data_IF_258681942088
#
_entry.id   IF_258681942088
#
_cell.length_a   1.000
_cell.length_b   1.000
_cell.length_c   1.000
_cell.angle_alpha   90.00
_cell.angle_beta   90.00
_cell.angle_gamma   90.00
#
_symmetry.space_group_name_H-M   'P 1'
#
loop_
_entity.id
_entity.type
_entity.pdbx_description
1 polymer ?
#
# COMPACT_ATOMS: atom_id res chain seq x y z
N UNK A 1 0.63 -18.52 -0.48
CA UNK A 1 0.54 -17.96 -1.67
C UNK A 1 1.03 -19.13 -2.17
N UNK A 2 0.25 -19.44 -3.18
CA UNK A 2 0.61 -20.24 -4.57
C UNK A 2 1.52 -20.12 -5.54
N UNK A 3 2.31 -21.64 -6.19
CA UNK A 3 3.28 -21.17 -7.03
C UNK A 3 2.88 -20.68 -8.18
N UNK A 4 1.54 -20.63 -8.73
CA UNK A 4 1.24 -20.04 -9.94
C UNK A 4 1.24 -17.89 -9.56
N UNK A 5 0.50 -18.33 -8.44
CA UNK A 5 0.83 -16.38 -7.69
C UNK A 5 2.25 -16.12 -7.89
N UNK A 6 2.59 -17.02 -7.41
CA UNK A 6 4.12 -16.48 -7.32
C UNK A 6 4.80 -16.30 -8.83
N UNK A 7 4.51 -17.03 -9.80
CA UNK A 7 5.17 -17.39 -10.90
C UNK A 7 4.37 -15.99 -11.68
N UNK A 8 3.76 -15.47 -11.40
CA UNK A 8 2.74 -13.76 -12.40
C UNK A 8 3.42 -13.17 -11.64
N UNK A 9 3.45 -12.79 -10.16
CA UNK A 9 4.53 -11.78 -9.56
C UNK A 9 5.80 -11.62 -9.79
N UNK A 10 6.37 -12.39 -10.06
CA UNK A 10 7.90 -13.20 -10.79
C UNK A 10 7.79 -11.81 -12.18
N UNK A 11 6.95 -12.32 -12.60
CA UNK A 11 6.62 -11.90 -14.06
C UNK A 11 6.16 -10.39 -13.92
N UNK A 12 5.53 -10.35 -13.21
CA UNK A 12 5.09 -8.93 -13.36
C UNK A 12 6.20 -7.39 -12.56
N UNK A 13 6.83 -8.37 -11.73
CA UNK A 13 8.12 -7.48 -11.70
C UNK A 13 9.07 -7.20 -12.08
N UNK A 14 9.62 -8.18 -13.45
CA UNK A 14 10.22 -8.41 -14.18
C UNK A 14 10.22 -7.42 -15.55
N UNK A 15 8.62 -7.58 -15.75
CA UNK A 15 8.11 -6.66 -16.46
C UNK A 15 8.11 -4.77 -16.29
N UNK A 16 7.81 -4.57 -15.05
CA UNK A 16 7.45 -3.57 -14.35
C UNK A 16 9.26 -2.85 -14.48
N UNK A 17 10.00 -3.72 -14.20
CA UNK A 17 11.38 -3.02 -13.93
C UNK A 17 12.37 -3.15 -15.52
N UNK A 18 11.48 -3.91 -16.22
CA UNK A 18 11.87 -3.20 -17.67
C UNK A 18 11.34 -2.12 -18.47
N UNK A 19 9.54 -2.11 -18.09
CA UNK A 19 9.07 -0.68 -18.12
C UNK A 19 9.71 0.30 -18.00
N UNK A 20 10.13 0.80 -16.32
CA UNK A 20 10.72 1.36 -16.02
C UNK A 20 12.12 1.79 -16.13
N UNK A 21 13.36 0.98 -16.59
CA UNK A 21 13.79 0.81 -16.93
C UNK A 21 14.05 2.17 -18.87
N UNK A 22 12.87 1.85 -19.19
CA UNK A 22 12.74 2.72 -20.72
C UNK A 22 11.80 4.22 -20.59
N UNK A 23 11.85 3.96 -18.96
CA UNK A 23 10.27 5.29 -18.83
C UNK A 23 10.93 6.30 -18.53
N UNK A 24 11.57 7.48 -19.07
CA UNK A 24 12.38 8.61 -18.41
C UNK A 24 11.39 9.08 -17.51
N UNK A 25 9.87 9.33 -18.21
CA UNK A 25 9.06 10.04 -16.95
C UNK A 25 8.49 9.07 -15.55
N UNK A 26 8.98 9.87 -14.86
CA UNK A 26 8.57 8.70 -13.24
C UNK A 26 7.14 9.26 -12.97
N UNK A 27 6.58 9.74 -13.92
CA UNK A 27 4.90 9.34 -13.22
C UNK A 27 4.22 8.25 -14.02
N UNK A 28 4.66 7.95 -15.28
CA UNK A 28 4.75 7.17 -16.42
C UNK A 28 5.46 5.45 -15.90
N UNK A 29 6.36 5.93 -14.50
CA UNK A 29 6.66 4.36 -14.21
C UNK A 29 5.72 3.40 -13.34
N UNK A 30 5.67 1.99 -13.29
CA UNK A 30 5.10 1.23 -12.47
C UNK A 30 5.33 1.30 -11.18
N UNK A 31 6.70 1.47 -11.09
CA UNK A 31 7.61 1.07 -9.50
C UNK A 31 6.98 0.33 -8.48
N UNK A 32 6.71 -0.71 -9.19
CA UNK A 32 6.63 -1.93 -8.26
C UNK A 32 6.96 -1.79 -7.26
N UNK A 33 6.07 -2.16 -6.07
CA UNK A 33 7.26 -2.61 -4.78
C UNK A 33 8.47 -4.24 -4.15
N UNK A 34 9.21 -3.53 -3.77
CA UNK A 34 10.73 -4.58 -3.68
C UNK A 34 9.77 -6.23 -2.93
N UNK A 35 10.28 -7.03 -3.55
CA UNK A 35 9.14 -8.46 -3.19
C UNK A 35 9.60 -8.37 -1.59
N UNK A 36 11.36 -8.30 -0.62
CA UNK A 36 11.13 -8.45 0.17
C UNK A 36 10.27 -7.56 0.98
N UNK A 37 10.27 -5.66 0.65
CA UNK A 37 9.13 -5.02 1.62
C UNK A 37 7.35 -5.32 1.10
N UNK A 38 7.20 -6.21 0.02
CA UNK A 38 5.73 -7.30 -0.03
C UNK A 38 5.98 -7.84 1.02
N UNK A 39 6.57 -8.92 1.15
CA UNK A 39 6.97 -9.84 2.18
C UNK A 39 6.85 -9.55 4.21
N UNK A 40 7.30 -8.25 4.03
CA UNK A 40 6.77 -7.73 4.94
C UNK A 40 5.63 -7.07 5.25
N UNK A 41 5.03 -6.56 4.10
CA UNK A 41 3.68 -6.03 4.19
C UNK A 41 2.56 -7.14 4.43
N UNK A 42 2.78 -7.99 3.76
CA UNK A 42 1.49 -9.31 3.70
C UNK A 42 2.11 -9.87 5.25
N UNK A 43 3.10 -9.84 5.60
CA UNK A 43 3.23 -10.60 7.32
C UNK A 43 2.51 -9.45 8.04
N UNK A 44 2.31 -8.46 8.02
CA UNK A 44 1.94 -7.20 8.78
C UNK A 44 0.11 -7.87 8.62
N UNK A 45 -0.39 -8.12 7.58
CA UNK A 45 -1.75 -7.50 7.34
C UNK A 45 -2.11 -9.34 8.09
N UNK A 46 -1.47 -10.47 8.19
CA UNK A 46 -1.64 -11.90 8.31
C UNK A 46 -1.63 -11.57 9.85
N UNK A 47 -0.28 -11.07 10.42
CA UNK A 47 0.22 -11.20 11.95
C UNK A 47 -0.96 -9.98 12.79
N UNK A 48 -1.84 -9.06 12.19
CA UNK A 48 -2.37 -7.92 12.69
C UNK A 48 -4.03 -8.68 12.67
N UNK A 49 -4.41 -9.73 11.50
CA UNK A 49 -5.39 -10.14 11.02
C UNK A 49 -6.29 -9.29 10.15
N UNK A 50 -5.91 -8.49 9.28
CA UNK A 50 -6.38 -7.19 8.89
C UNK A 50 -7.06 -7.78 8.01
N UNK A 51 -8.47 -7.36 8.00
CA UNK A 51 -10.34 -7.42 6.86
C UNK A 51 -10.04 -6.40 6.20
N UNK A 52 -10.17 -5.31 6.41
CA UNK A 52 -10.45 -4.06 6.20
C UNK A 52 -9.22 -3.54 5.79
N UNK A 53 -8.71 -3.57 4.02
CA UNK A 53 -7.38 -2.71 3.64
C UNK A 53 -7.37 -2.09 2.74
N UNK A 54 -6.66 -1.45 2.56
CA UNK A 54 -6.83 0.29 1.94
C UNK A 54 -5.70 0.58 0.99
N UNK A 55 -5.12 0.70 0.00
CA UNK A 55 -4.16 0.78 -0.64
C UNK A 55 -4.40 1.80 -1.53
N UNK A 56 -3.52 3.00 -1.41
CA UNK A 56 -3.00 4.15 -2.11
C UNK A 56 -2.32 4.01 -3.10
N UNK A 57 -2.38 3.99 -4.49
CA UNK A 57 -1.36 3.58 -5.50
C UNK A 57 -1.45 1.89 -6.09
N UNK A 58 -2.37 1.74 -6.80
CA UNK A 58 -2.69 0.67 -7.72
C UNK A 58 -1.95 0.20 -8.35
N UNK A 59 -1.12 1.18 -9.59
CA UNK A 59 -0.22 1.08 -10.79
C UNK A 59 -1.01 -0.07 -11.36
N UNK A 60 0.01 -0.84 -11.89
CA UNK A 60 -0.29 -2.46 -12.42
C UNK A 60 -0.98 -3.75 -12.01
N UNK A 61 -1.05 -3.34 -10.32
CA UNK A 61 -1.88 -4.12 -9.62
C UNK A 61 -1.19 -5.05 -8.64
N UNK A 62 0.39 -5.01 -8.79
CA UNK A 62 1.69 -5.90 -7.64
C UNK A 62 1.52 -5.80 -6.91
N UNK A 63 1.62 -5.01 -5.94
CA UNK A 63 1.26 -5.06 -4.56
C UNK A 63 -0.12 -5.03 -4.12
N UNK A 64 -1.04 -4.99 -4.95
CA UNK A 64 -2.74 -5.35 -4.51
C UNK A 64 -2.69 -6.66 -4.66
N UNK A 65 -2.09 -7.44 -5.72
CA UNK A 65 -2.18 -8.89 -5.30
C UNK A 65 -1.73 -9.53 -4.35
N UNK A 66 -0.62 -9.00 -3.79
CA UNK A 66 0.08 -9.78 -2.82
C UNK A 66 -0.37 -8.92 -1.25
N UNK A 67 -1.30 -8.16 -1.43
CA UNK A 67 -2.43 -7.78 -0.24
C UNK A 67 -3.47 -8.53 -0.02
N UNK A 68 -3.91 -8.74 -1.53
CA UNK A 68 -5.23 -9.60 -1.62
C UNK A 68 -5.13 -11.09 -1.53
N UNK A 69 -3.78 -11.27 -1.94
CA UNK A 69 -3.57 -12.91 -0.90
C UNK A 69 -3.18 -13.26 0.54
N UNK A 70 -3.02 -12.19 0.87
CA UNK A 70 -2.70 -12.29 2.60
C UNK A 70 -4.57 -12.00 2.53
N UNK A 71 -4.97 -11.26 2.52
CA UNK A 71 -6.53 -10.93 2.99
C UNK A 71 -7.48 -12.21 2.70
N UNK A 72 -6.81 -13.13 1.93
CA UNK A 72 -7.18 -14.33 1.56
C UNK A 72 -7.10 -15.24 3.16
N UNK A 73 -6.31 -15.39 3.54
CA UNK A 73 -5.98 -15.80 4.60
C UNK A 73 -6.60 -15.35 6.50
N UNK A 74 -6.85 -14.09 5.82
CA UNK A 74 -7.68 -13.26 6.94
C UNK A 74 -9.16 -12.85 6.91
N UNK A 75 -9.76 -13.59 5.52
CA UNK A 75 -10.96 -13.33 5.11
C UNK A 75 -10.99 -11.77 5.20
N UNK A 76 -10.27 -11.32 4.67
CA UNK A 76 -10.33 -9.69 4.41
C UNK A 76 -10.71 -9.58 3.00
N UNK A 77 -10.64 -8.32 2.03
CA UNK A 77 -11.18 -8.17 1.00
C UNK A 77 -10.26 -6.37 1.08
N UNK A 78 -9.43 -6.03 -0.01
CA UNK A 78 -8.51 -4.84 -0.54
C UNK A 78 -9.35 -3.95 -1.64
N UNK A 79 -9.71 -2.26 -0.50
CA UNK A 79 -9.84 -1.29 -1.95
C UNK A 79 -8.85 -0.98 -1.93
N UNK A 80 -8.18 -0.67 -3.50
CA UNK A 80 -7.30 0.11 -4.31
C UNK A 80 -7.38 0.70 -4.72
N UNK A 81 -7.03 2.10 -4.43
CA UNK A 81 -7.00 3.29 -5.19
C UNK A 81 -5.87 3.74 -5.90
N UNK A 82 -6.11 4.35 -7.59
CA UNK A 82 -5.67 5.17 -8.24
C UNK A 82 -6.28 6.19 -8.95
N UNK A 83 -4.86 7.75 -8.75
CA UNK A 83 -5.35 8.20 -9.86
C UNK A 83 -5.41 8.16 -11.76
N UNK A 84 -4.21 7.11 -11.99
CA UNK A 84 -4.38 6.63 -13.33
C UNK A 84 -5.59 5.89 -13.47
N UNK A 85 -5.23 4.92 -14.85
CA UNK A 85 -6.19 3.84 -14.81
C UNK A 85 -5.76 2.53 -14.26
N UNK A 86 -7.06 2.01 -14.01
CA UNK A 86 -6.93 1.14 -13.18
C UNK A 86 -7.07 -0.72 -13.95
N UNK A 87 -7.11 -0.42 -15.47
CA UNK A 87 -7.65 -1.45 -16.30
C UNK A 87 -6.22 -2.54 -16.31
N UNK A 88 -5.11 -2.40 -16.05
CA UNK A 88 -4.21 -3.63 -16.09
C UNK A 88 -4.14 -4.16 -15.17
N UNK A 89 -4.29 -3.19 -13.86
CA UNK A 89 -4.29 -3.62 -12.59
C UNK A 89 -5.72 -4.61 -12.41
N UNK A 90 -6.97 -4.74 -12.82
CA UNK A 90 -7.95 -5.51 -13.27
C UNK A 90 -7.57 -6.84 -13.97
N UNK A 91 -7.03 -6.78 -15.37
CA UNK A 91 -6.68 -7.92 -15.77
C UNK A 91 -5.59 -8.85 -14.99
N UNK A 92 -4.65 -8.10 -14.27
CA UNK A 92 -3.62 -8.63 -12.85
C UNK A 92 -4.03 -9.61 -11.99
N UNK A 93 -5.16 -9.06 -11.71
CA UNK A 93 -6.13 -10.00 -10.43
C UNK A 93 -7.10 -10.98 -10.73
N UNK A 94 -7.76 -10.52 -12.30
CA UNK A 94 -8.30 -12.01 -12.98
C UNK A 94 -7.43 -13.10 -13.12
N UNK A 95 -5.86 -12.64 -13.32
CA UNK A 95 -4.80 -13.61 -13.84
C UNK A 95 -4.46 -14.04 -12.27
N UNK A 96 -4.38 -13.53 -11.09
CA UNK A 96 -3.76 -13.95 -10.22
C UNK A 96 -5.35 -14.84 -9.59
N UNK A 97 -6.54 -14.80 -9.83
CA UNK A 97 -7.69 -15.42 -9.46
C UNK A 97 -8.35 -14.70 -7.49
N UNK A 98 -7.93 -13.24 -8.16
CA UNK A 98 -7.99 -12.38 -6.81
C UNK A 98 -9.42 -11.09 -6.72
N UNK A 99 -9.71 -11.08 -8.13
CA UNK A 99 -10.19 -10.11 -8.77
C UNK A 99 -12.32 -9.62 -7.90
N UNK A 100 -12.11 -10.71 -7.20
CA UNK A 100 -13.43 -10.77 -6.08
C UNK A 100 -12.77 -10.50 -4.54
N UNK A 101 -12.01 -10.45 -4.37
CA UNK A 101 -11.46 -9.82 -3.08
C UNK A 101 -10.40 -8.34 -3.13
N UNK A 102 -10.73 -7.70 -4.27
CA UNK A 102 -10.47 -6.62 -4.58
C UNK A 102 -11.67 -5.52 -5.26
N UNK A 103 -11.56 -4.34 -4.86
CA UNK A 103 -12.68 -2.82 -4.80
C UNK A 103 -11.62 -2.14 -5.51
N UNK A 104 -11.29 -2.19 -7.14
CA UNK A 104 -10.75 -0.92 -7.41
C UNK A 104 -11.06 0.34 -7.97
N UNK A 105 -10.86 0.99 -7.53
CA UNK A 105 -11.27 2.59 -7.73
C UNK A 105 -10.25 3.70 -8.55
N UNK A 106 -10.71 4.26 -9.38
CA UNK A 106 -9.78 5.32 -9.96
C UNK A 106 -10.49 6.28 -9.31
N UNK A 107 -9.25 7.29 -8.59
CA UNK A 107 -10.12 8.21 -8.08
C UNK A 107 -8.75 9.10 -7.37
N UNK A 108 -8.82 10.25 -6.90
CA UNK A 108 -8.23 10.84 -5.92
C UNK A 108 -7.69 9.87 -4.72
N UNK A 109 -6.94 9.68 -4.18
CA UNK A 109 -6.36 9.20 -3.16
C UNK A 109 -6.55 9.73 -1.59
N UNK A 110 -6.27 11.11 -1.46
CA UNK A 110 -6.74 12.13 -0.64
C UNK A 110 -8.14 11.87 -0.52
N UNK A 111 -8.86 12.11 -1.30
CA UNK A 111 -10.38 12.47 -1.18
C UNK A 111 -10.82 11.25 -0.95
N UNK A 112 -10.52 9.70 -1.52
CA UNK A 112 -11.27 8.94 -0.72
C UNK A 112 -10.39 8.62 0.97
N UNK A 113 -9.93 8.81 1.12
CA UNK A 113 -9.48 8.75 2.67
C UNK A 113 -10.21 9.48 3.31
N UNK A 114 -10.10 11.20 3.00
CA UNK A 114 -10.88 11.98 3.64
C UNK A 114 -12.79 11.65 3.38
N UNK A 115 -13.71 10.63 2.81
CA UNK A 115 -14.47 10.51 3.06
C UNK A 115 -14.57 8.87 3.57
N UNK A 116 -14.00 8.07 3.66
CA UNK A 116 -13.67 7.20 4.62
C UNK A 116 -13.86 7.37 6.32
N UNK A 117 -14.81 6.84 6.93
CA UNK A 117 -15.42 6.46 8.74
C UNK A 117 -14.12 6.73 9.33
N UNK A 118 -14.22 7.30 10.71
CA UNK A 118 -12.70 7.22 11.47
C UNK A 118 -12.72 5.70 12.09
N UNK A 119 -11.62 4.99 12.18
CA UNK A 119 -11.55 3.54 12.32
C UNK A 119 -11.86 2.73 11.78
N UNK A 120 -12.26 3.37 10.48
CA UNK A 120 -12.65 1.60 9.46
C UNK A 120 -11.55 0.71 8.74
N UNK A 121 -10.26 1.62 8.97
CA UNK A 121 -9.59 0.46 8.42
C UNK A 121 -8.55 -0.48 9.17
N UNK A 122 -8.21 -1.60 8.81
CA UNK A 122 -7.06 -2.13 9.39
C UNK A 122 -5.61 -2.22 9.17
N UNK A 123 -5.35 -1.84 7.76
CA UNK A 123 -4.34 -1.68 7.56
C UNK A 123 -4.56 -0.29 6.16
N UNK A 124 -3.71 0.56 6.49
CA UNK A 124 -3.31 1.31 5.21
C UNK A 124 -2.06 1.08 4.77
N UNK A 125 -2.38 1.45 3.03
CA UNK A 125 -1.36 1.14 2.60
C UNK A 125 -0.85 2.57 1.55
N UNK A 126 0.08 3.07 1.85
CA UNK A 126 0.64 3.97 0.93
C UNK A 126 1.76 4.28 0.13
N UNK A 127 1.14 3.86 -1.18
CA UNK A 127 2.35 3.76 -2.16
C UNK A 127 1.88 4.76 -3.52
N UNK A 128 1.79 6.03 -3.42
CA UNK A 128 1.27 7.10 -4.55
C UNK A 128 2.16 7.75 -4.83
N UNK A 129 1.95 8.73 -4.83
CA UNK A 129 2.69 10.53 -4.89
C UNK A 129 3.13 10.97 -3.99
N UNK A 130 4.31 10.71 -3.17
CA UNK A 130 4.34 10.90 -1.84
C UNK A 130 4.19 12.89 -1.40
N UNK A 131 4.63 13.14 -2.07
CA UNK A 131 4.59 14.63 -1.92
C UNK A 131 3.06 15.12 -2.11
N UNK A 132 2.04 14.67 -1.81
CA UNK A 132 0.69 14.55 -1.60
C UNK A 132 0.34 14.16 0.01
N UNK A 133 1.14 13.49 0.53
CA UNK A 133 0.55 12.77 1.82
C UNK A 133 0.59 13.24 3.15
N UNK A 134 1.59 14.81 3.30
CA UNK A 134 1.32 15.57 4.15
C UNK A 134 -0.09 16.47 4.15
N UNK A 135 -0.35 16.67 2.97
CA UNK A 135 -1.79 17.60 3.01
C UNK A 135 -3.17 16.47 2.81
N UNK A 136 -2.61 15.06 2.85
CA UNK A 136 -4.03 14.19 3.55
C UNK A 136 -3.84 14.06 4.92
N UNK A 137 -3.04 14.44 5.84
CA UNK A 137 -3.17 14.99 7.35
C UNK A 137 -4.62 15.43 7.70
N UNK A 138 -5.06 14.76 8.72
CA UNK A 138 -4.78 13.89 9.25
C UNK A 138 -5.49 12.50 8.93
N UNK A 139 -6.00 12.32 7.86
CA UNK A 139 -6.75 11.04 7.39
C UNK A 139 -5.68 9.67 7.47
N UNK A 140 -4.74 9.55 7.18
CA UNK A 140 -4.10 8.47 7.05
C UNK A 140 -4.25 7.75 8.52
N UNK A 141 -4.10 8.31 9.93
CA UNK A 141 -4.14 7.72 11.21
C UNK A 141 -5.44 8.20 11.61
N UNK A 142 -6.55 8.86 11.10
CA UNK A 142 -7.46 8.76 11.72
C UNK A 142 -8.61 7.93 11.02
N UNK A 143 -8.40 6.80 10.04
CA UNK A 143 -9.31 6.23 9.46
C UNK A 143 -8.35 4.61 9.97
N UNK A 144 -7.52 4.51 10.48
CA UNK A 144 -7.16 3.45 11.15
C UNK A 144 -8.15 3.09 12.39
N UNK A 145 -8.66 1.89 12.40
CA UNK A 145 -8.99 1.34 13.77
C UNK A 145 -7.76 1.15 14.97
N UNK A 146 -8.20 1.30 16.18
CA UNK A 146 -7.05 0.85 17.52
C UNK A 146 -6.69 -0.55 16.76
N UNK A 147 -5.52 -0.85 16.96
CA UNK A 147 -4.62 -1.64 16.58
C UNK A 147 -4.38 -1.74 15.07
N UNK A 148 -4.65 -1.02 14.43
CA UNK A 148 -4.83 -1.00 12.84
C UNK A 148 -3.45 -0.29 12.32
N UNK A 149 -2.75 -0.51 11.06
CA UNK A 149 -1.46 -0.14 10.82
C UNK A 149 -1.49 0.77 9.58
N UNK A 150 -1.00 1.51 9.83
CA UNK A 150 -0.05 2.60 8.61
C UNK A 150 0.96 1.84 8.07
N UNK A 151 1.05 1.44 6.65
CA UNK A 151 2.28 1.49 5.95
C UNK A 151 2.62 2.17 4.88
N UNK A 152 3.90 2.37 4.90
CA UNK A 152 4.56 3.67 3.96
C UNK A 152 5.77 3.32 2.96
N UNK A 153 5.67 3.49 1.81
CA UNK A 153 6.88 2.66 1.01
C UNK A 153 7.75 4.05 0.76
N UNK A 154 9.09 3.35 0.30
CA UNK A 154 9.83 4.17 -0.38
C UNK A 154 10.44 5.61 0.75
N UNK A 155 10.59 5.19 2.06
CA UNK A 155 10.94 5.60 2.79
C UNK A 155 12.40 6.00 2.75
N UNK A 156 13.07 5.63 2.78
CA UNK A 156 14.67 5.66 2.73
C UNK A 156 15.35 5.54 1.06
N UNK A 157 14.22 5.64 0.22
CA UNK A 157 14.92 6.14 -1.17
C UNK A 157 13.61 5.97 -2.44
N UNK A 158 13.96 6.67 -3.51
CA UNK A 158 14.97 7.58 -4.11
C UNK A 158 15.03 8.51 -3.56
N UNK A 159 14.00 9.28 -3.02
CA UNK A 159 14.19 10.72 -2.15
C UNK A 159 13.31 11.34 -0.95
N UNK A 160 13.97 10.52 -0.03
CA UNK A 160 13.43 10.27 1.43
C UNK A 160 12.91 11.84 2.18
N UNK A 161 13.70 13.02 1.35
CA UNK A 161 13.39 14.58 1.70
C UNK A 161 11.65 14.69 1.47
N UNK A 162 11.08 13.81 0.27
CA UNK A 162 9.57 13.97 0.03
C UNK A 162 8.71 13.73 1.15
N UNK A 163 9.32 12.83 1.60
CA UNK A 163 8.62 12.30 3.00
C UNK A 163 8.72 12.69 4.36
N UNK A 164 10.01 13.55 4.58
CA UNK A 164 9.93 13.80 5.25
C UNK A 164 8.88 14.66 6.57
N UNK A 165 8.17 15.50 6.02
CA UNK A 165 7.17 16.34 6.97
C UNK A 165 6.56 15.41 7.02
N UNK A 166 5.55 14.77 6.38
CA UNK A 166 4.34 13.32 6.54
C UNK A 166 5.20 12.62 7.95
N UNK A 167 6.22 12.05 7.43
CA UNK A 167 6.73 11.32 9.05
C UNK A 167 6.95 11.74 9.91
N UNK A 168 6.91 12.89 10.41
CA UNK A 168 7.20 13.86 11.20
C UNK A 168 5.60 14.05 12.08
N UNK A 169 4.52 14.25 10.94
CA UNK A 169 3.53 14.77 12.05
C UNK A 169 3.22 12.78 12.25
N UNK A 170 3.33 12.09 11.47
CA UNK A 170 3.33 10.23 11.79
C UNK A 170 3.78 10.19 13.05
N UNK A 171 5.27 11.06 12.91
CA UNK A 171 5.74 10.68 15.00
C UNK A 171 5.57 11.09 15.90
N UNK A 172 5.10 12.45 15.57
CA UNK A 172 4.22 12.97 16.80
C UNK A 172 3.04 13.14 16.89
N UNK A 173 2.87 12.33 16.38
CA UNK A 173 1.15 11.66 16.78
C UNK A 173 1.03 11.10 18.25
N UNK A 174 0.92 11.39 19.32
CA UNK A 174 0.43 10.43 20.28
C UNK A 174 -0.23 8.97 19.97
N UNK A 175 -1.16 9.23 19.28
CA UNK A 175 -2.06 7.90 18.80
C UNK A 175 -1.57 6.39 18.11
N UNK A 176 -0.12 6.82 17.90
CA UNK A 176 0.62 5.51 16.75
C UNK A 176 2.00 5.66 17.53
N UNK A 177 2.64 4.22 17.39
CA UNK A 177 4.04 4.26 17.60
C UNK A 177 4.19 3.70 16.13
N UNK A 178 5.58 3.97 15.84
CA UNK A 178 6.23 3.42 14.41
C UNK A 178 7.75 3.12 14.41
N UNK A 179 8.37 2.53 13.40
CA UNK A 179 9.67 2.35 12.69
C UNK A 179 9.45 1.86 11.30
N UNK A 180 10.52 2.89 10.65
CA UNK A 180 11.44 2.61 8.94
C UNK A 180 11.82 0.81 9.31
N UNK A 181 11.94 -0.08 8.56
CA UNK A 181 12.23 -1.10 8.26
C UNK A 181 13.77 -0.94 6.99
N UNK A 182 14.29 -1.30 6.86
CA UNK A 182 15.23 -1.15 5.53
C UNK A 182 15.46 -2.07 4.81
N UNK A 183 13.89 -2.66 4.42
CA UNK A 183 13.53 -3.56 3.40
C UNK A 183 12.99 -2.62 2.27
N UNK A 184 13.68 -3.53 0.65
CA UNK A 184 13.46 -2.53 -0.60
C UNK A 184 13.89 -1.23 -0.39
N UNK A 185 13.52 0.04 -0.46
CA UNK A 185 13.17 1.11 -0.55
C UNK A 185 13.07 1.65 0.65
N UNK A 186 12.57 1.36 1.83
CA UNK A 186 12.63 1.74 3.22
C UNK A 186 10.89 1.48 3.20
N UNK A 187 10.50 0.23 4.41
CA UNK A 187 8.84 0.52 4.52
C UNK A 187 8.40 1.01 6.21
N UNK A 188 7.90 1.85 6.29
CA UNK A 188 7.84 2.84 7.43
C UNK A 188 6.37 1.53 7.89
N UNK A 189 6.14 1.10 8.98
CA UNK A 189 4.85 0.81 9.64
C UNK A 189 4.80 1.45 10.68
N UNK A 190 3.53 1.87 10.99
CA UNK A 190 3.15 2.61 12.70
C UNK A 190 1.65 1.95 12.95
N UNK A 191 1.69 1.84 13.96
CA UNK A 191 0.63 1.05 14.71
C UNK A 191 -0.28 1.72 15.59
N UNK A 192 -2.00 2.01 15.52
CA UNK A 192 -2.36 2.91 16.25
C UNK A 192 -3.02 2.23 17.27
N UNK A 193 -2.12 2.79 18.69
CA UNK A 193 -2.22 2.58 20.08
C UNK A 193 -3.83 1.94 19.93
N UNK A 194 -4.30 0.79 21.16
CA UNK A 194 -5.39 0.50 20.93
C UNK A 194 -6.52 1.49 22.20
N UNK A 195 -5.32 1.96 23.14
CA UNK A 195 -6.17 3.00 24.25
C UNK A 195 -5.21 4.04 24.38
N UNK A 196 -5.62 4.77 24.99
CA UNK A 196 -5.13 6.08 25.64
C UNK A 196 -6.51 6.12 26.61
#
# INVERSE_FOLDING_TARGET
MDDRRRALLDELYADGSAHDARQPDRLLRRRNLEPDAAELLTLAVRMTGARDIVEIGTSNGYSTIWLADAAADTGGTVVSVDAASIDEAGENLRRAGLAERVNLIQGDGGRHLAELPDGSVDLLFLDAERTAYTSWWPHPVRVLRPGGVLAVDNVLAPSPDELTGFLALVTDDDRVTGSTVSVGKGLHLAWRRTGG
#
